data_IF_380817690629
#
_entry.id   IF_380817690629
#
_cell.length_a   1.000
_cell.length_b   1.000
_cell.length_c   1.000
_cell.angle_alpha   90.00
_cell.angle_beta   90.00
_cell.angle_gamma   90.00
#
_symmetry.space_group_name_H-M   'P 1'
#
loop_
_entity.id
_entity.type
_entity.pdbx_description
1 polymer ?
#
# COMPACT_ATOMS: atom_id res chain seq x y z
N UNK A 1 -35.94 -12.29 -64.64
CA UNK A 1 -34.45 -12.75 -63.77
C UNK A 1 -33.79 -12.03 -62.64
N UNK A 2 -34.23 -12.25 -61.29
CA UNK A 2 -33.97 -11.84 -59.92
C UNK A 2 -32.54 -11.95 -59.53
N UNK A 3 -31.65 -11.04 -60.15
CA UNK A 3 -30.66 -11.01 -59.25
C UNK A 3 -30.39 -10.78 -57.28
N UNK A 4 -30.06 -11.84 -56.62
CA UNK A 4 -30.54 -11.49 -55.44
C UNK A 4 -28.25 -10.84 -54.56
N UNK A 5 -29.12 -9.78 -54.36
CA UNK A 5 -27.15 -9.87 -54.00
C UNK A 5 -27.66 -9.96 -52.59
N UNK A 6 -26.28 -10.79 -52.41
CA UNK A 6 -26.35 -11.23 -51.01
C UNK A 6 -25.15 -10.41 -50.37
N UNK A 7 -25.36 -9.64 -49.29
CA UNK A 7 -24.74 -8.52 -48.59
C UNK A 7 -24.07 -9.40 -47.59
N UNK A 8 -22.87 -10.05 -48.05
CA UNK A 8 -21.96 -10.85 -47.22
C UNK A 8 -21.45 -9.37 -45.78
N UNK A 9 -22.22 -9.38 -44.77
CA UNK A 9 -22.08 -8.05 -43.38
C UNK A 9 -20.95 -8.81 -42.69
N UNK A 10 -19.30 -8.47 -43.02
CA UNK A 10 -18.10 -8.91 -41.75
C UNK A 10 -18.38 -7.78 -41.15
N UNK A 11 -18.91 -8.67 -39.96
CA UNK A 11 -18.46 -8.27 -38.53
C UNK A 11 -17.15 -8.87 -38.00
N UNK A 12 -16.36 -7.36 -37.93
CA UNK A 12 -15.28 -7.27 -37.49
C UNK A 12 -15.68 -7.21 -35.92
N UNK A 13 -15.77 -8.73 -35.54
CA UNK A 13 -15.34 -8.73 -33.93
C UNK A 13 -14.08 -8.23 -33.53
N UNK A 14 -14.10 -7.28 -32.76
CA UNK A 14 -12.78 -6.34 -32.50
C UNK A 14 -12.88 -7.08 -30.77
N UNK A 15 -11.98 -7.90 -31.08
CA UNK A 15 -11.59 -8.98 -30.15
C UNK A 15 -10.75 -7.51 -29.01
N UNK A 16 -10.99 -7.19 -28.73
CA UNK A 16 -10.74 -5.69 -27.64
C UNK A 16 -10.20 -6.85 -26.48
N UNK A 17 -8.41 -6.95 -26.24
CA UNK A 17 -7.52 -7.99 -25.59
C UNK A 17 -7.84 -6.53 -24.61
N UNK A 18 -8.56 -7.07 -23.49
CA UNK A 18 -8.71 -5.93 -22.20
C UNK A 18 -7.39 -6.89 -21.53
N UNK A 19 -6.40 -6.37 -21.42
CA UNK A 19 -5.31 -6.09 -20.61
C UNK A 19 -5.82 -6.65 -19.25
N UNK A 20 -5.05 -7.87 -18.68
CA UNK A 20 -5.31 -8.18 -17.15
C UNK A 20 -4.73 -7.22 -16.09
N UNK A 21 -4.93 -7.47 -14.74
CA UNK A 21 -4.31 -6.14 -14.34
C UNK A 21 -2.95 -6.49 -13.97
N UNK A 22 -2.58 -7.87 -14.15
CA UNK A 22 -1.41 -8.51 -13.83
C UNK A 22 -0.62 -8.08 -14.43
N UNK A 23 -0.38 -8.11 -16.29
CA UNK A 23 -0.36 -7.52 -17.01
C UNK A 23 0.54 -5.99 -17.57
N UNK A 24 -0.63 -5.44 -17.12
CA UNK A 24 -0.42 -3.40 -16.53
C UNK A 24 0.46 -3.80 -16.00
N UNK A 25 0.38 -4.58 -14.07
CA UNK A 25 1.31 -4.31 -13.38
C UNK A 25 2.57 -4.28 -13.54
N UNK A 26 2.95 -5.71 -14.59
CA UNK A 26 4.42 -6.34 -14.89
C UNK A 26 4.91 -4.94 -16.11
N UNK A 27 4.44 -4.47 -16.57
CA UNK A 27 4.61 -3.58 -17.69
C UNK A 27 4.89 -2.00 -17.05
N UNK A 28 4.39 -1.56 -16.02
CA UNK A 28 4.49 -0.95 -15.10
C UNK A 28 5.84 -0.51 -14.59
N UNK A 29 6.15 -1.96 -14.19
CA UNK A 29 6.94 -2.46 -13.00
C UNK A 29 8.35 -2.23 -14.20
N UNK A 30 8.11 -3.22 -15.32
CA UNK A 30 9.42 -2.90 -16.48
C UNK A 30 9.55 -1.86 -16.39
N UNK A 31 8.60 -0.55 -16.95
CA UNK A 31 8.85 0.43 -17.87
C UNK A 31 9.73 1.28 -16.59
N UNK A 32 9.40 1.49 -15.28
CA UNK A 32 10.39 2.24 -14.13
C UNK A 32 11.30 1.18 -13.53
N UNK A 33 11.80 0.84 -14.03
CA UNK A 33 12.48 -0.30 -13.46
C UNK A 33 14.20 0.15 -13.93
N UNK A 34 15.31 0.94 -13.23
CA UNK A 34 15.60 0.93 -14.06
C UNK A 34 15.69 2.66 -14.62
N UNK A 35 14.91 3.40 -14.37
CA UNK A 35 14.37 4.85 -14.42
C UNK A 35 15.34 5.92 -13.38
N UNK A 36 15.90 6.90 -13.81
CA UNK A 36 16.21 7.72 -12.55
C UNK A 36 14.96 8.56 -12.17
N UNK A 37 14.80 8.81 -10.87
CA UNK A 37 14.35 9.52 -10.42
C UNK A 37 14.88 10.87 -10.22
N UNK A 38 14.63 12.25 -10.81
CA UNK A 38 14.76 13.68 -10.76
C UNK A 38 14.43 13.85 -10.11
N UNK A 39 15.09 14.54 -8.69
CA UNK A 39 14.58 15.34 -7.35
C UNK A 39 15.02 17.07 -7.86
N UNK A 40 13.97 17.48 -7.00
CA UNK A 40 13.59 18.92 -7.44
C UNK A 40 15.01 20.05 -6.68
N UNK A 41 15.48 20.72 -7.14
CA UNK A 41 17.12 21.66 -6.86
C UNK A 41 17.07 21.70 -6.12
N UNK A 42 15.92 22.19 -4.93
CA UNK A 42 15.73 22.12 -3.62
C UNK A 42 14.30 21.95 -2.96
N UNK A 43 14.93 20.91 -1.47
CA UNK A 43 13.50 19.94 -1.22
C UNK A 43 14.34 20.45 0.03
N UNK A 44 13.20 20.89 0.85
CA UNK A 44 12.65 21.54 2.08
C UNK A 44 12.37 20.19 2.96
N UNK A 45 13.39 19.49 3.96
CA UNK A 45 12.62 18.63 5.11
C UNK A 45 12.62 19.20 6.51
N UNK A 46 11.65 18.90 6.88
CA UNK A 46 11.12 19.16 8.40
C UNK A 46 10.59 17.98 9.24
N UNK A 47 10.44 18.34 10.17
CA UNK A 47 10.24 17.75 11.31
C UNK A 47 8.56 18.14 11.83
N UNK A 48 7.93 17.32 11.25
CA UNK A 48 6.22 17.34 11.58
C UNK A 48 5.82 18.89 11.00
N UNK A 49 6.57 19.26 9.65
CA UNK A 49 6.64 20.54 8.87
C UNK A 49 6.16 21.79 9.71
N UNK A 50 7.26 21.59 11.04
CA UNK A 50 7.81 22.70 11.85
C UNK A 50 9.25 22.91 11.99
N UNK A 51 10.23 22.09 12.18
CA UNK A 51 11.58 22.08 12.39
C UNK A 51 12.25 21.92 11.31
N UNK A 52 12.83 22.95 10.37
CA UNK A 52 13.72 22.67 8.97
C UNK A 52 15.12 21.72 10.14
N UNK A 53 15.50 20.45 8.73
CA UNK A 53 16.64 19.38 9.37
C UNK A 53 17.26 19.83 7.84
N UNK A 54 18.35 19.62 7.81
CA UNK A 54 19.67 19.78 7.07
C UNK A 54 19.71 17.63 7.01
N UNK A 55 18.94 17.36 5.89
CA UNK A 55 18.74 15.93 5.01
C UNK A 55 19.39 15.23 4.33
N UNK A 56 20.55 14.95 4.17
CA UNK A 56 21.80 14.58 3.21
C UNK A 56 21.30 13.21 2.89
N UNK A 57 21.35 12.56 2.13
CA UNK A 57 20.66 11.26 1.12
C UNK A 57 21.54 10.92 -0.06
N UNK A 58 22.56 11.78 -0.80
CA UNK A 58 23.22 12.40 -1.75
C UNK A 58 24.62 10.60 -2.01
N UNK A 59 24.90 10.20 -0.86
CA UNK A 59 25.95 9.34 -0.51
C UNK A 59 25.40 8.02 -0.26
N UNK A 60 24.04 7.64 -0.11
CA UNK A 60 23.93 6.50 0.31
C UNK A 60 23.57 5.43 -0.67
N UNK A 61 23.92 4.32 -0.21
CA UNK A 61 24.02 2.93 -2.19
C UNK A 61 22.36 2.71 -1.94
N UNK A 62 21.32 2.81 -1.39
CA UNK A 62 20.16 2.49 -1.41
C UNK A 62 19.23 4.02 -0.42
N UNK A 63 18.09 4.46 -0.60
CA UNK A 63 17.05 5.07 -0.77
C UNK A 63 15.73 4.73 -0.78
N UNK A 64 15.11 5.20 -0.18
CA UNK A 64 13.44 4.96 -0.50
C UNK A 64 12.63 6.12 -1.07
N UNK A 65 12.40 6.72 -1.49
CA UNK A 65 12.00 7.23 -1.99
C UNK A 65 9.85 7.05 -1.93
N UNK A 66 9.43 7.89 -1.24
CA UNK A 66 8.00 8.23 -0.92
C UNK A 66 7.15 9.05 -1.59
N UNK A 67 6.39 8.99 -2.48
CA UNK A 67 5.31 10.25 -3.07
C UNK A 67 3.80 10.10 -2.52
N UNK A 68 3.17 11.24 -2.20
CA UNK A 68 2.05 11.11 -1.67
C UNK A 68 1.24 11.79 -2.34
N UNK A 69 0.53 12.20 -3.26
CA UNK A 69 -0.34 13.27 -3.67
C UNK A 69 -1.60 13.69 -2.73
N UNK A 70 -2.23 14.92 -3.24
CA UNK A 70 -3.24 15.29 -2.85
C UNK A 70 -4.77 15.04 -3.01
N UNK A 71 -4.63 13.49 -3.74
CA UNK A 71 -5.87 13.05 -4.22
C UNK A 71 -6.37 12.31 -3.17
N UNK A 72 -7.48 12.44 -2.65
CA UNK A 72 -8.80 11.47 -2.05
C UNK A 72 -7.86 12.05 -0.72
N UNK A 73 -8.33 10.73 0.26
CA UNK A 73 -7.91 10.93 1.24
C UNK A 73 -6.98 10.61 1.97
N UNK A 74 -6.26 11.86 2.62
CA UNK A 74 -4.78 11.90 3.36
C UNK A 74 -4.24 11.30 4.13
N UNK A 75 -4.86 11.07 5.50
CA UNK A 75 -4.29 10.22 6.15
C UNK A 75 -4.60 8.65 6.27
N UNK A 76 -5.65 8.45 4.90
CA UNK A 76 -5.67 6.95 4.43
C UNK A 76 -4.59 6.61 3.94
N UNK A 77 -3.49 7.99 3.06
CA UNK A 77 -2.26 7.16 2.41
C UNK A 77 -1.11 7.04 3.50
N UNK A 78 -0.75 7.96 4.02
CA UNK A 78 0.05 8.64 4.93
C UNK A 78 0.19 6.94 5.69
N UNK A 79 -0.57 6.12 6.43
CA UNK A 79 -0.13 5.18 7.37
C UNK A 79 0.87 5.42 7.93
N UNK A 80 1.43 6.44 8.59
CA UNK A 80 2.51 7.07 9.05
C UNK A 80 3.29 6.28 10.56
N UNK A 81 2.35 5.10 11.06
CA UNK A 81 2.69 4.31 12.04
C UNK A 81 2.99 3.02 12.10
N UNK A 82 2.78 2.72 10.19
CA UNK A 82 3.32 1.76 9.45
C UNK A 82 4.60 2.33 8.80
N UNK A 83 4.98 3.30 8.46
CA UNK A 83 5.94 3.62 7.98
C UNK A 83 7.00 4.12 9.69
N UNK A 84 6.75 4.22 10.40
CA UNK A 84 7.66 4.41 11.48
C UNK A 84 8.48 2.98 11.92
N UNK A 85 7.65 2.02 11.89
CA UNK A 85 8.02 0.44 11.57
C UNK A 85 8.96 0.00 10.54
N UNK A 86 8.60 0.23 9.57
CA UNK A 86 9.54 0.15 8.59
C UNK A 86 10.93 0.91 8.49
N UNK A 87 10.74 2.43 8.63
CA UNK A 87 11.56 3.08 8.75
C UNK A 87 12.88 2.15 10.34
N UNK A 88 12.23 1.92 11.43
CA UNK A 88 13.11 1.19 12.42
C UNK A 88 13.61 -0.10 12.05
N UNK A 89 12.83 -1.15 11.60
CA UNK A 89 13.41 -2.40 10.98
C UNK A 89 14.54 -2.12 9.87
N UNK A 90 14.39 -0.83 9.11
CA UNK A 90 15.40 -1.26 7.93
C UNK A 90 16.91 -0.12 8.40
N UNK A 91 16.33 0.60 9.58
CA UNK A 91 17.71 1.59 10.27
C UNK A 91 18.52 0.07 11.21
N UNK A 92 18.11 -0.69 11.75
CA UNK A 92 18.23 -1.67 12.97
C UNK A 92 19.07 -2.49 11.85
N UNK A 93 18.74 -2.88 10.60
CA UNK A 93 19.37 -3.55 9.71
C UNK A 93 20.77 -3.36 9.04
N UNK A 94 20.76 -1.65 9.05
CA UNK A 94 21.79 -0.87 7.92
C UNK A 94 22.31 0.15 8.97
N UNK A 95 22.38 0.08 10.06
CA UNK A 95 22.55 1.15 11.03
C UNK A 95 22.56 2.72 10.27
N UNK A 96 21.35 2.65 10.30
CA UNK A 96 20.45 3.88 9.49
C UNK A 96 21.16 4.68 7.93
N UNK A 97 21.74 3.34 7.19
CA UNK A 97 22.46 3.59 6.01
C UNK A 97 21.39 4.13 5.01
N UNK A 98 19.92 3.88 5.05
CA UNK A 98 19.06 3.73 3.76
C UNK A 98 18.19 5.02 4.29
N UNK A 99 18.05 6.16 3.91
CA UNK A 99 17.74 7.44 3.74
C UNK A 99 16.12 6.86 3.40
N UNK A 100 14.93 7.62 4.28
CA UNK A 100 13.99 7.54 3.12
C UNK A 100 13.56 8.55 2.86
N UNK A 101 12.73 9.42 1.92
CA UNK A 101 13.01 10.70 1.25
C UNK A 101 11.27 10.43 1.38
N UNK A 102 10.12 11.33 2.43
CA UNK A 102 9.31 11.34 2.23
C UNK A 102 8.87 12.38 1.82
N UNK A 103 8.01 12.91 0.44
CA UNK A 103 7.54 13.69 0.07
C UNK A 103 6.15 13.91 -0.22
N UNK A 104 5.38 15.01 0.73
CA UNK A 104 3.68 14.82 0.46
C UNK A 104 3.63 15.96 -0.13
N UNK A 105 2.73 15.96 -1.31
CA UNK A 105 1.62 17.21 -1.98
C UNK A 105 0.52 17.53 -1.14
N UNK A 106 1.07 18.48 -0.14
CA UNK A 106 -0.89 18.53 0.23
C UNK A 106 -2.04 19.59 -0.18
N UNK A 107 -3.03 18.72 0.00
CA UNK A 107 -4.38 19.60 -0.32
C UNK A 107 -4.55 20.58 0.81
N UNK A 108 -4.23 19.84 2.04
CA UNK A 108 -4.14 21.09 3.46
C UNK A 108 -3.06 20.79 3.97
N UNK A 109 -2.00 22.27 4.37
CA UNK A 109 -0.77 21.71 4.83
C UNK A 109 -1.23 21.63 6.52
N UNK A 110 -2.40 22.07 6.97
CA UNK A 110 -2.60 22.01 8.29
C UNK A 110 -2.82 20.63 8.20
N UNK A 111 -3.68 20.33 7.74
CA UNK A 111 -4.55 18.53 7.92
C UNK A 111 -3.13 17.73 7.94
N UNK A 112 -2.11 18.00 7.44
CA UNK A 112 -0.85 17.05 6.89
C UNK A 112 0.03 17.33 8.08
N UNK A 113 0.13 18.40 8.69
CA UNK A 113 0.61 18.87 9.88
C UNK A 113 0.27 18.18 11.08
N UNK A 114 -1.51 18.41 11.22
CA UNK A 114 -2.20 17.86 12.16
C UNK A 114 -1.69 16.16 12.19
N UNK A 115 -1.63 15.54 10.90
CA UNK A 115 -1.82 13.79 11.02
C UNK A 115 -0.09 13.28 11.52
N UNK A 116 0.78 13.97 10.88
CA UNK A 116 2.16 13.72 11.58
C UNK A 116 2.35 14.16 13.13
N UNK A 117 2.00 14.79 13.33
CA UNK A 117 2.16 15.21 14.91
C UNK A 117 0.95 14.05 15.93
N UNK A 118 -0.15 13.62 15.06
CA UNK A 118 -1.24 13.00 15.95
C UNK A 118 -0.53 11.47 15.64
N UNK A 119 0.38 11.30 14.84
CA UNK A 119 0.69 9.51 14.77
C UNK A 119 2.24 9.94 15.05
N UNK A 120 2.84 10.96 15.53
CA UNK A 120 4.16 11.48 16.71
C UNK A 120 5.19 10.95 15.45
N UNK A 121 5.11 11.27 14.37
CA UNK A 121 6.08 11.10 13.06
C UNK A 121 7.10 12.35 13.00
N UNK A 122 8.41 11.77 13.57
CA UNK A 122 9.43 12.74 13.52
C UNK A 122 10.64 12.21 12.72
N UNK A 123 10.35 11.61 11.14
CA UNK A 123 10.85 11.12 10.46
C UNK A 123 11.12 12.44 9.53
N UNK A 124 12.30 12.91 9.55
CA UNK A 124 11.70 13.96 8.13
C UNK A 124 11.10 13.43 7.09
N UNK A 125 10.25 15.26 6.75
CA UNK A 125 9.18 14.98 5.52
C UNK A 125 9.48 16.77 4.79
N UNK A 126 9.12 15.60 3.81
CA UNK A 126 9.14 17.30 2.35
C UNK A 126 7.83 17.54 2.40
N UNK A 127 7.48 19.00 2.11
CA UNK A 127 6.00 19.30 1.93
C UNK A 127 6.24 20.40 0.66
N UNK A 128 5.83 19.23 -0.60
CA UNK A 128 5.90 19.51 -1.74
C UNK A 128 4.47 20.16 -2.16
N UNK A 129 4.60 21.43 -1.87
CA UNK A 129 3.48 22.31 -1.92
C UNK A 129 3.21 22.57 -3.45
N UNK A 130 4.46 22.71 -4.17
CA UNK A 130 4.14 22.89 -5.62
C UNK A 130 4.58 21.53 -6.59
N UNK A 131 4.22 20.20 -6.07
CA UNK A 131 4.35 18.85 -6.77
C UNK A 131 5.68 18.41 -7.58
N UNK A 132 6.30 19.54 -7.01
CA UNK A 132 7.50 19.40 -7.57
C UNK A 132 8.21 17.94 -8.08
N UNK A 133 8.42 17.26 -7.03
CA UNK A 133 8.76 15.67 -7.40
C UNK A 133 7.99 15.45 -8.21
N UNK A 134 7.01 15.32 -8.58
CA UNK A 134 5.65 14.47 -9.46
C UNK A 134 5.90 15.07 -10.77
N UNK A 135 6.09 16.19 -10.93
CA UNK A 135 6.03 16.85 -12.16
C UNK A 135 7.69 16.77 -12.87
N UNK A 136 8.43 16.56 -12.71
CA UNK A 136 9.70 16.37 -12.44
C UNK A 136 9.61 15.25 -13.39
N UNK A 137 9.11 13.63 -12.63
CA UNK A 137 9.16 12.46 -12.90
C UNK A 137 7.74 11.36 -13.83
N UNK A 138 6.33 12.35 -13.18
CA UNK A 138 5.31 12.06 -13.95
C UNK A 138 4.84 10.54 -13.60
N UNK A 139 5.07 10.21 -11.76
CA UNK A 139 4.86 9.10 -11.17
C UNK A 139 3.51 8.59 -11.47
N UNK A 140 3.12 7.46 -11.30
CA UNK A 140 2.05 6.52 -11.56
C UNK A 140 0.95 7.31 -10.91
N UNK A 141 -0.63 7.09 -11.22
CA UNK A 141 -1.48 7.91 -10.40
C UNK A 141 -2.21 6.47 -8.98
N UNK A 142 -2.08 5.57 -9.40
CA UNK A 142 -2.04 4.45 -8.64
C UNK A 142 -1.15 4.61 -7.62
N UNK A 143 -1.70 5.27 -6.43
CA UNK A 143 -0.57 5.21 -5.40
C UNK A 143 -0.07 3.96 -4.40
N UNK A 144 0.16 2.97 -5.11
CA UNK A 144 0.40 1.33 -4.97
C UNK A 144 1.66 1.52 -5.28
N UNK A 145 1.96 2.46 -6.37
CA UNK A 145 3.37 2.58 -7.22
C UNK A 145 4.35 3.78 -6.94
N UNK A 146 3.60 4.62 -5.72
CA UNK A 146 4.22 5.78 -5.55
C UNK A 146 5.77 5.59 -5.05
N UNK A 147 5.91 4.39 -4.45
CA UNK A 147 7.18 4.31 -3.65
C UNK A 147 8.17 3.58 -4.46
N UNK A 148 9.34 3.80 -4.34
CA UNK A 148 10.38 3.37 -4.90
C UNK A 148 11.76 3.11 -3.99
N UNK A 149 12.59 2.10 -4.48
CA UNK A 149 13.69 1.80 -3.78
C UNK A 149 14.75 2.51 -4.94
N UNK A 150 15.73 2.98 -4.81
CA UNK A 150 16.83 3.80 -5.46
C UNK A 150 18.27 3.34 -5.06
N UNK A 151 18.81 3.22 -6.23
CA UNK A 151 20.16 2.70 -5.88
C UNK A 151 21.35 4.19 -5.93
N UNK A 152 22.04 4.33 -5.18
CA UNK A 152 23.18 5.49 -5.28
C UNK A 152 23.47 6.25 -6.70
N UNK A 153 22.59 6.15 -7.42
CA UNK A 153 23.02 6.67 -9.10
C UNK A 153 21.50 7.06 -9.14
N UNK A 154 20.17 7.09 -8.05
CA UNK A 154 18.81 7.54 -8.11
C UNK A 154 18.08 6.46 -9.18
N UNK A 155 18.76 5.51 -9.58
CA UNK A 155 17.86 5.03 -10.38
C UNK A 155 16.82 3.96 -9.82
N UNK A 156 15.71 3.15 -10.05
CA UNK A 156 14.94 2.58 -9.26
C UNK A 156 15.12 1.18 -9.70
N UNK A 157 15.43 0.13 -8.40
CA UNK A 157 15.84 -1.33 -8.82
C UNK A 157 14.44 -2.18 -7.92
N UNK A 158 13.44 -1.31 -7.43
CA UNK A 158 12.27 -1.98 -6.95
C UNK A 158 10.97 -1.13 -6.90
N UNK A 159 9.87 -0.91 -7.10
CA UNK A 159 8.95 -0.47 -7.23
C UNK A 159 7.50 -1.12 -6.29
N UNK A 160 6.81 0.16 -5.70
CA UNK A 160 5.73 -0.97 -4.62
C UNK A 160 5.57 -0.13 -3.51
N UNK A 161 4.73 -0.21 -2.75
CA UNK A 161 4.52 0.30 -0.91
C UNK A 161 4.73 -0.86 -0.24
N UNK A 162 6.18 -0.69 0.24
CA UNK A 162 6.65 -2.21 1.22
C UNK A 162 5.57 -2.03 2.75
N UNK A 163 5.06 -0.84 3.32
CA UNK A 163 3.95 -1.10 4.29
C UNK A 163 2.59 -1.64 3.81
N UNK A 164 2.66 -1.50 2.48
CA UNK A 164 0.97 -2.10 2.15
C UNK A 164 1.28 -3.43 1.51
N UNK A 165 2.22 -3.98 1.38
CA UNK A 165 2.53 -5.14 0.07
C UNK A 165 3.77 -5.89 1.34
N UNK A 166 3.47 -6.96 2.07
CA UNK A 166 4.57 -7.74 2.50
C UNK A 166 5.68 -8.02 1.86
N UNK A 167 5.26 -9.00 0.54
CA UNK A 167 6.20 -9.15 -0.38
C UNK A 167 6.98 -8.06 -1.10
N UNK A 168 6.71 -6.86 -1.01
CA UNK A 168 7.33 -5.58 -1.81
C UNK A 168 8.01 -4.99 -0.58
N UNK A 169 7.76 -5.89 1.24
CA UNK A 169 9.12 -4.98 2.07
C UNK A 169 9.98 -6.31 2.01
N UNK A 170 9.68 -7.70 1.25
CA UNK A 170 10.57 -8.87 1.68
C UNK A 170 11.48 -8.34 0.19
N UNK A 171 10.70 -8.06 -0.66
CA UNK A 171 11.81 -7.87 -1.75
C UNK A 171 13.10 -6.53 -1.79
N UNK A 172 12.56 -5.33 -0.70
CA UNK A 172 13.20 -4.08 -0.15
C UNK A 172 14.45 -4.40 0.62
N UNK A 173 13.94 -5.00 2.05
CA UNK A 173 14.77 -5.45 2.40
C UNK A 173 15.88 -6.60 2.19
N UNK A 174 15.23 -7.78 1.04
CA UNK A 174 16.68 -8.29 0.21
C UNK A 174 17.54 -7.79 -0.33
N UNK A 175 17.02 -6.69 -0.76
CA UNK A 175 17.95 -5.81 -1.85
C UNK A 175 18.72 -4.78 -1.14
N UNK A 176 18.64 -4.33 -0.25
CA UNK A 176 18.91 -3.37 0.83
C UNK A 176 20.38 -4.29 1.73
N UNK A 177 19.78 -5.44 2.49
CA UNK A 177 20.45 -6.32 3.20
C UNK A 177 21.97 -7.13 1.90
N UNK A 178 21.32 -7.52 1.15
CA UNK A 178 22.15 -8.47 -0.03
C UNK A 178 21.62 -10.16 0.36
N UNK A 179 20.78 -10.12 1.17
CA UNK A 179 20.11 -11.44 1.46
C UNK A 179 18.86 -11.46 1.08
N UNK A 180 19.27 -12.03 -0.39
CA UNK A 180 17.93 -12.61 -1.32
C UNK A 180 17.47 -13.82 -0.40
N UNK A 181 16.63 -13.66 0.45
CA UNK A 181 15.80 -14.53 1.03
C UNK A 181 15.07 -15.54 -0.30
N UNK A 182 15.70 -16.33 -0.75
CA UNK A 182 15.07 -17.16 -1.20
C UNK A 182 13.80 -18.01 -0.66
N UNK A 183 12.48 -17.59 -0.81
CA UNK A 183 11.21 -18.05 -0.59
C UNK A 183 10.93 -18.28 0.97
N UNK A 184 10.11 -17.60 1.44
CA UNK A 184 9.01 -18.24 1.98
C UNK A 184 8.33 -19.50 1.02
N UNK A 185 8.93 -20.58 0.75
CA UNK A 185 8.83 -21.88 0.48
C UNK A 185 7.82 -22.20 1.62
N UNK A 186 6.64 -21.80 2.37
CA UNK A 186 6.00 -22.00 3.53
C UNK A 186 4.84 -23.19 2.82
N UNK A 187 4.49 -23.84 3.16
CA UNK A 187 3.99 -25.02 2.10
C UNK A 187 2.17 -24.06 2.27
N UNK A 188 1.67 -24.25 1.17
CA UNK A 188 0.56 -23.34 0.50
C UNK A 188 -0.67 -24.09 1.16
N UNK A 189 -1.98 -23.72 2.15
CA UNK A 189 -3.12 -24.50 2.75
C UNK A 189 -4.04 -23.52 1.50
N UNK A 190 -5.02 -24.28 2.22
CA UNK A 190 -6.66 -23.76 1.73
C UNK A 190 -7.00 -22.89 2.76
N UNK A 191 -7.96 -21.37 2.21
CA UNK A 191 -9.19 -20.85 3.47
C UNK A 191 -10.40 -20.94 3.12
N UNK A 192 -11.39 -20.87 4.08
CA UNK A 192 -12.43 -20.18 3.13
C UNK A 192 -12.87 -19.14 4.55
N UNK A 193 -13.82 -18.27 3.89
CA UNK A 193 -13.89 -17.03 4.68
C UNK A 193 -15.68 -17.09 4.93
N UNK A 194 -16.41 -16.87 6.02
CA UNK A 194 -17.72 -16.65 6.01
C UNK A 194 -18.95 -15.40 5.41
N UNK A 195 -17.68 -14.63 5.34
CA UNK A 195 -18.13 -13.10 4.76
C UNK A 195 -16.89 -12.58 3.82
N UNK A 196 -17.31 -12.29 2.78
CA UNK A 196 -16.62 -11.02 1.70
C UNK A 196 -16.48 -9.66 2.36
N UNK A 197 -18.08 -9.55 2.97
CA UNK A 197 -18.45 -7.86 3.62
C UNK A 197 -18.65 -7.87 5.07
N UNK A 198 -18.44 -7.12 5.40
CA UNK A 198 -18.95 -6.82 6.99
C UNK A 198 -19.69 -5.24 6.41
N UNK A 199 -21.30 -5.16 6.87
CA UNK A 199 -22.05 -3.56 6.59
C UNK A 199 -22.37 -2.97 8.10
N UNK A 200 -21.46 -2.04 8.64
CA UNK A 200 -22.13 -1.80 9.94
C UNK A 200 -22.75 -0.56 10.01
N UNK A 201 -23.77 -0.61 8.81
CA UNK A 201 -25.25 -0.08 8.58
C UNK A 201 -25.29 1.76 9.70
N UNK A 202 -25.95 2.83 9.88
CA UNK A 202 -25.68 4.04 10.31
C UNK A 202 -25.20 4.04 11.70
N UNK A 203 -24.69 4.48 12.00
CA UNK A 203 -24.26 4.78 13.19
C UNK A 203 -23.67 6.43 13.80
N UNK A 204 -24.20 6.70 14.98
CA UNK A 204 -23.50 7.82 15.60
C UNK A 204 -21.80 7.87 15.25
N UNK A 205 -21.05 8.94 14.64
CA UNK A 205 -19.72 9.32 14.61
C UNK A 205 -18.51 9.05 15.67
N UNK A 206 -19.13 9.40 17.18
CA UNK A 206 -18.63 9.09 18.40
C UNK A 206 -18.87 7.52 18.96
N UNK A 207 -19.31 6.76 17.69
CA UNK A 207 -19.67 5.53 18.70
C UNK A 207 -18.47 4.80 17.70
N UNK A 208 -17.51 3.65 18.59
CA UNK A 208 -16.66 3.05 17.92
C UNK A 208 -17.60 1.46 17.31
N UNK A 209 -17.33 1.12 16.67
CA UNK A 209 -18.01 0.50 15.57
C UNK A 209 -16.83 -1.23 15.69
N UNK A 210 -17.79 -2.44 15.93
CA UNK A 210 -16.93 -3.68 15.94
C UNK A 210 -17.80 -4.72 15.02
N UNK A 211 -16.99 -4.76 13.71
CA UNK A 211 -17.22 -6.85 13.34
C UNK A 211 -16.52 -7.50 13.37
N UNK A 212 -16.89 -9.06 13.34
CA UNK A 212 -15.52 -9.51 12.49
C UNK A 212 -15.78 -10.42 11.15
N UNK A 213 -14.79 -10.82 10.47
CA UNK A 213 -14.53 -11.97 9.63
C UNK A 213 -14.23 -13.27 10.27
N UNK A 214 -14.57 -14.55 9.70
CA UNK A 214 -13.89 -15.84 10.44
C UNK A 214 -13.31 -16.29 9.13
N UNK A 215 -12.01 -16.70 9.56
CA UNK A 215 -11.35 -17.58 8.13
C UNK A 215 -11.42 -18.79 8.99
N UNK A 216 -11.02 -19.90 7.88
CA UNK A 216 -11.43 -21.11 8.66
C UNK A 216 -10.43 -21.75 7.63
N UNK A 217 -9.31 -22.62 7.94
CA UNK A 217 -8.45 -23.53 7.36
C UNK A 217 -8.42 -24.47 6.74
N UNK A 218 -9.23 -24.78 5.41
CA UNK A 218 -9.42 -25.85 5.35
C UNK A 218 -8.79 -26.24 4.24
N UNK A 219 -7.57 -26.31 4.36
CA UNK A 219 -6.41 -27.28 3.76
C UNK A 219 -5.62 -28.21 5.08
N UNK A 220 -4.30 -28.91 4.63
CA UNK A 220 -3.66 -29.58 5.25
C UNK A 220 -2.87 -29.49 6.30
N UNK A 221 -2.35 -28.46 5.49
CA UNK A 221 -1.09 -27.14 6.80
C UNK A 221 -1.47 -26.30 7.05
N UNK A 222 -0.67 -25.77 7.87
CA UNK A 222 -0.88 -24.42 8.84
C UNK A 222 -1.13 -23.11 7.80
N UNK A 223 -2.23 -22.37 8.40
CA UNK A 223 -2.83 -21.62 7.06
C UNK A 223 -1.65 -20.13 8.54
N UNK A 224 -1.05 -18.98 7.54
CA UNK A 224 -0.05 -18.43 8.72
C UNK A 224 -1.03 -16.89 7.74
N UNK A 225 -0.91 -16.17 8.33
CA UNK A 225 -0.95 -14.26 8.22
C UNK A 225 -0.02 -13.49 8.32
N UNK A 226 0.76 -13.04 7.19
CA UNK A 226 1.86 -12.33 7.07
C UNK A 226 1.64 -10.88 7.43
N UNK A 227 0.30 -11.10 7.17
CA UNK A 227 -0.18 -9.23 7.46
C UNK A 227 -0.78 -9.08 6.82
N UNK A 228 -2.24 -8.39 7.50
CA UNK A 228 -3.43 -7.89 7.25
C UNK A 228 -3.55 -5.87 7.39
N UNK A 229 -3.48 -5.44 5.90
CA UNK A 229 -3.72 -4.20 5.66
C UNK A 229 -4.95 -4.04 5.48
N UNK A 230 -4.89 -2.41 5.75
CA UNK A 230 -6.52 -1.24 5.64
C UNK A 230 -6.17 -0.19 4.79
N UNK A 231 -7.16 0.18 3.97
CA UNK A 231 -7.31 0.96 3.09
C UNK A 231 -7.64 2.96 3.82
N UNK A 232 -8.09 2.94 5.23
CA UNK A 232 -7.54 3.91 5.93
C UNK A 232 -7.08 3.40 7.69
N UNK A 233 -6.75 4.43 8.06
CA UNK A 233 -5.84 4.33 9.27
C UNK A 233 -7.20 4.56 10.50
N UNK A 234 -8.63 4.79 9.37
CA UNK A 234 -9.65 4.94 10.55
C UNK A 234 -10.51 3.58 10.88
N UNK A 235 -9.77 2.47 10.12
CA UNK A 235 -9.95 0.50 10.29
C UNK A 235 -8.89 0.01 10.99
N UNK A 236 -9.22 -0.56 11.71
CA UNK A 236 -8.18 -1.49 12.70
C UNK A 236 -8.46 -2.88 12.71
N UNK A 237 -7.77 -4.26 12.65
CA UNK A 237 -8.13 -5.41 12.60
C UNK A 237 -7.08 -5.90 13.77
N UNK A 238 -8.05 -6.34 14.80
CA UNK A 238 -7.72 -7.16 15.81
C UNK A 238 -7.68 -8.97 15.25
N UNK A 239 -6.79 -9.31 15.68
CA UNK A 239 -6.01 -10.98 15.67
C UNK A 239 -5.45 -11.64 16.08
N UNK A 240 -5.28 -13.06 15.99
CA UNK A 240 -4.15 -13.72 16.49
C UNK A 240 -2.81 -14.09 15.49
N UNK A 241 -1.78 -13.65 16.07
CA UNK A 241 -0.51 -14.33 15.50
C UNK A 241 -0.25 -15.56 15.47
N UNK A 242 -0.79 -16.28 15.89
CA UNK A 242 -0.24 -17.67 15.57
C UNK A 242 -1.24 -18.01 14.52
N UNK A 243 -0.45 -19.37 14.20
CA UNK A 243 -0.64 -20.16 13.20
C UNK A 243 -1.73 -21.10 12.99
N UNK A 244 -3.39 -21.00 11.91
CA UNK A 244 -4.35 -21.63 12.07
C UNK A 244 -3.94 -23.10 11.40
N UNK A 245 -4.22 -23.72 12.88
CA UNK A 245 -4.45 -25.25 12.19
C UNK A 245 -5.52 -25.70 11.08
N UNK A 246 -5.50 -26.87 10.67
CA UNK A 246 -6.24 -27.41 9.58
C UNK A 246 -7.64 -27.96 10.45
N UNK A 247 -8.76 -27.48 9.86
CA UNK A 247 -10.08 -27.78 10.64
C UNK A 247 -10.30 -26.66 11.31
N UNK A 248 -9.28 -25.37 11.91
CA UNK A 248 -9.85 -24.73 12.91
C UNK A 248 -9.82 -23.51 12.27
N UNK A 249 -10.30 -22.38 12.73
CA UNK A 249 -11.35 -21.04 12.66
C UNK A 249 -10.03 -19.82 13.61
N UNK A 250 -10.00 -18.72 12.83
CA UNK A 250 -9.79 -17.15 13.63
C UNK A 250 -10.77 -16.42 13.07
N UNK A 251 -10.94 -15.62 13.99
CA UNK A 251 -11.57 -14.41 13.94
C UNK A 251 -10.67 -13.45 13.68
N UNK A 252 -11.34 -12.42 12.78
CA UNK A 252 -10.38 -10.97 12.35
C UNK A 252 -11.73 -9.76 13.04
N UNK A 253 -10.88 -9.49 13.67
CA UNK A 253 -12.13 -8.40 14.52
C UNK A 253 -11.56 -6.86 13.85
N UNK A 254 -12.69 -6.78 12.92
CA UNK A 254 -12.59 -5.20 12.83
C UNK A 254 -13.37 -4.12 13.37
N UNK A 255 -12.48 -3.16 13.62
CA UNK A 255 -12.64 -1.58 14.18
C UNK A 255 -12.74 -0.64 13.43
N UNK A 256 -13.97 -0.13 13.33
CA UNK A 256 -13.97 1.34 12.81
C UNK A 256 -14.37 2.59 14.02
N UNK A 257 -13.89 3.40 13.16
CA UNK A 257 -13.55 4.77 14.01
C UNK A 257 -13.68 6.13 13.21
N UNK A 258 -15.00 6.39 12.95
CA UNK A 258 -14.96 7.65 12.04
C UNK A 258 -14.41 9.07 13.00
N UNK A 259 -13.68 9.28 11.80
CA UNK A 259 -13.09 10.62 12.23
C UNK A 259 -14.00 11.69 12.14
N UNK A 260 -15.42 11.56 10.62
CA UNK A 260 -16.20 12.62 10.89
C UNK A 260 -17.42 11.93 10.61
N UNK A 261 -18.61 12.54 10.09
CA UNK A 261 -19.81 12.01 9.68
C UNK A 261 -18.95 11.60 8.05
N UNK A 262 -19.67 10.92 7.46
CA UNK A 262 -19.68 10.41 6.48
C UNK A 262 -19.48 8.68 6.19
N UNK A 263 -19.84 8.63 4.87
CA UNK A 263 -20.38 7.72 4.32
C UNK A 263 -19.20 6.56 3.59
N UNK A 264 -19.02 5.61 4.18
CA UNK A 264 -17.86 4.66 3.71
C UNK A 264 -17.57 3.57 3.26
N UNK A 265 -16.82 3.27 2.10
CA UNK A 265 -16.59 1.87 2.20
C UNK A 265 -14.52 1.64 1.91
N UNK A 266 -14.70 0.84 2.67
CA UNK A 266 -12.89 0.63 2.99
C UNK A 266 -12.58 -0.50 2.96
N UNK A 267 -11.57 -1.10 2.33
CA UNK A 267 -11.13 -2.50 2.03
C UNK A 267 -10.18 -3.13 3.41
N UNK A 268 -10.18 -4.13 3.45
CA UNK A 268 -9.25 -5.16 4.82
C UNK A 268 -8.09 -6.14 3.81
N UNK A 269 -7.19 -5.95 3.53
CA UNK A 269 -6.37 -7.03 2.70
C UNK A 269 -5.72 -7.94 3.40
N UNK A 270 -5.96 -9.01 3.47
CA UNK A 270 -5.10 -10.15 4.40
C UNK A 270 -4.20 -11.00 3.18
N UNK A 271 -3.23 -10.89 4.03
CA UNK A 271 -1.61 -11.68 3.10
C UNK A 271 -1.22 -13.13 4.36
N UNK A 272 -1.94 -14.00 3.23
CA UNK A 272 -1.55 -14.94 4.25
C UNK A 272 -0.89 -16.13 2.67
N UNK A 273 -0.43 -17.37 3.44
CA UNK A 273 0.42 -18.95 2.66
C UNK A 273 -0.78 -19.54 1.75
N UNK A 274 -1.91 -19.19 1.15
CA UNK A 274 -2.88 -19.45 0.50
C UNK A 274 -2.46 -19.22 -1.17
N UNK A 275 -3.35 -19.53 -2.12
CA UNK A 275 -2.64 -19.14 -3.40
C UNK A 275 -4.12 -18.31 -4.08
N UNK A 276 -5.08 -18.13 -3.39
CA UNK A 276 -5.66 -17.04 -3.35
C UNK A 276 -4.89 -15.76 -2.80
N UNK A 277 -4.18 -16.04 -1.86
CA UNK A 277 -3.55 -14.41 -1.05
C UNK A 277 -3.19 -13.93 -2.29
N UNK A 278 -3.68 -12.21 -2.22
CA UNK A 278 -4.17 -11.86 -0.51
C UNK A 278 -5.55 -11.69 -1.15
N UNK A 279 -6.29 -11.80 0.40
CA UNK A 279 -8.01 -11.60 0.53
C UNK A 279 -8.47 -10.98 0.63
N UNK A 280 -9.10 -9.90 -0.06
CA UNK A 280 -9.82 -8.77 0.23
C UNK A 280 -11.30 -8.70 0.81
N UNK A 281 -11.24 -7.99 1.80
CA UNK A 281 -12.86 -7.80 2.55
C UNK A 281 -12.99 -6.42 2.12
N UNK A 282 -14.60 -5.94 2.11
CA UNK A 282 -15.21 -4.97 2.13
C UNK A 282 -15.55 -4.63 3.85
N UNK A 283 -15.45 -3.54 3.95
CA UNK A 283 -16.13 -2.62 5.41
C UNK A 283 -16.80 -1.70 4.89
N UNK A 284 -17.86 -1.26 4.91
CA UNK A 284 -18.79 0.00 4.40
C UNK A 284 -19.75 0.12 5.69
N UNK A 285 -20.72 1.35 5.84
CA UNK A 285 -21.40 2.04 6.70
C UNK A 285 -21.30 3.50 6.22
N UNK A 286 -22.12 3.57 7.35
CA UNK A 286 -22.88 5.29 7.22
C UNK A 286 -22.47 5.99 9.09
N UNK A 287 -21.53 7.09 9.35
CA UNK A 287 -21.30 7.62 10.75
C UNK A 287 -22.11 8.96 10.65
N UNK A 288 -23.19 8.89 11.10
CA UNK A 288 -24.03 10.77 11.18
C UNK A 288 -22.89 11.49 12.53
#
# INVERSE_FOLDING_TARGET
MRRIVTLIMCVWVLASCQESREEAMLRLVNEWNGKEIKFPARSVFTIQGKDTVDWEFGNADYKVVTYIDSVGCTSCKLQLPRWKKMVAEVDSLTNGRVPFLFYFHPKDRKELRYLTRRDDFTYPVCFDERDELNRLNQFPTDMTFQTFLLDKDNKVVAMGNPVQNPKVKELYLGLITGNRSSKSSGQTTQVSVNLTELDFGNFPKEEKQERSFVLTNTGKGLLVIQDITTSCGCTKVEYSKEPIRPGTTMELKVIYEAEKAEHFNKTVTVYCNTKDSPLRFTVKGSAY
#
